data_IF_702728307031
#
_entry.id   IF_702728307031
#
_cell.length_a   1.000
_cell.length_b   1.000
_cell.length_c   1.000
_cell.angle_alpha   90.00
_cell.angle_beta   90.00
_cell.angle_gamma   90.00
#
_symmetry.space_group_name_H-M   'P 1'
#
loop_
_entity.id
_entity.type
_entity.pdbx_description
1 polymer ?
#
# COMPACT_ATOMS: atom_id res chain seq x y z
N UNK A 1 10.99 -12.31 -27.49
CA UNK A 1 9.96 -11.49 -28.32
C UNK A 1 9.53 -10.56 -27.12
N UNK A 2 9.38 -9.53 -27.40
CA UNK A 2 8.74 -8.37 -26.46
C UNK A 2 7.21 -8.02 -27.12
N UNK A 3 6.14 -8.56 -26.03
CA UNK A 3 4.80 -8.88 -26.07
C UNK A 3 4.26 -7.49 -26.43
N UNK A 4 4.41 -6.61 -27.10
CA UNK A 4 3.91 -4.86 -27.36
C UNK A 4 2.68 -4.92 -26.97
N UNK A 5 1.93 -4.15 -25.38
CA UNK A 5 0.35 -3.96 -25.13
C UNK A 5 0.28 -3.02 -25.99
N UNK A 6 -1.06 -3.09 -26.64
CA UNK A 6 -1.98 -1.55 -26.89
C UNK A 6 -2.45 -0.86 -26.11
N UNK A 7 -2.48 0.01 -25.12
CA UNK A 7 -2.55 0.27 -23.79
C UNK A 7 -4.23 0.61 -23.66
N UNK A 8 -5.19 0.63 -25.06
CA UNK A 8 -6.64 1.38 -25.58
C UNK A 8 -7.24 0.34 -25.27
N UNK A 9 -6.49 -1.13 -25.37
CA UNK A 9 -7.34 -1.90 -26.15
C UNK A 9 -7.11 -3.41 -24.88
N UNK A 10 -6.53 -3.18 -23.71
CA UNK A 10 -6.66 -3.80 -22.96
C UNK A 10 -7.53 -4.10 -21.91
N UNK A 11 -7.70 -5.34 -21.97
CA UNK A 11 -9.07 -5.76 -21.06
C UNK A 11 -9.28 -5.95 -19.83
N UNK A 12 -7.94 -7.10 -18.89
CA UNK A 12 -7.25 -7.12 -18.04
C UNK A 12 -6.35 -6.42 -17.15
N UNK A 13 -6.40 -5.96 -15.95
CA UNK A 13 -5.48 -5.61 -15.23
C UNK A 13 -5.58 -6.40 -13.92
N UNK A 14 -4.19 -7.84 -13.87
CA UNK A 14 -4.45 -8.64 -12.60
C UNK A 14 -3.40 -8.42 -11.71
N UNK A 15 -3.75 -8.84 -10.56
CA UNK A 15 -2.77 -8.54 -9.24
C UNK A 15 -2.80 -10.45 -9.13
N UNK A 16 -1.47 -10.89 -9.49
CA UNK A 16 -1.53 -12.66 -9.73
C UNK A 16 -0.78 -12.55 -8.35
N UNK A 17 0.63 -12.28 -7.78
CA UNK A 17 0.42 -12.38 -6.30
C UNK A 17 1.58 -11.67 -5.61
N UNK A 18 1.77 -11.77 -4.56
CA UNK A 18 2.82 -11.30 -4.05
C UNK A 18 3.39 -11.99 -2.99
N UNK A 19 4.37 -12.04 -2.62
CA UNK A 19 5.42 -12.89 -2.25
C UNK A 19 6.57 -12.21 -1.34
N UNK A 20 7.00 -12.92 -0.18
CA UNK A 20 8.18 -12.45 0.72
C UNK A 20 9.77 -13.21 0.84
N UNK A 21 10.65 -13.00 0.99
CA UNK A 21 11.65 -13.76 0.97
C UNK A 21 13.03 -13.23 1.36
N UNK A 22 12.99 -13.42 2.37
CA UNK A 22 15.16 -12.69 2.80
C UNK A 22 14.96 -11.48 3.14
N UNK A 23 13.55 -10.70 3.25
CA UNK A 23 14.09 -8.79 3.32
C UNK A 23 13.42 -8.17 1.46
N UNK A 24 13.27 -9.31 1.39
CA UNK A 24 12.39 -8.94 -0.51
C UNK A 24 11.13 -9.50 -0.45
N UNK A 25 10.11 -8.43 -0.87
CA UNK A 25 8.70 -8.86 -1.41
C UNK A 25 8.86 -8.68 -2.85
N UNK A 26 8.29 -9.38 -3.65
CA UNK A 26 8.16 -9.54 -4.81
C UNK A 26 6.53 -9.35 -5.39
N UNK A 27 6.04 -8.74 -6.32
CA UNK A 27 4.97 -8.44 -6.30
C UNK A 27 4.65 -8.68 -8.51
N UNK A 28 3.81 -9.51 -8.57
CA UNK A 28 3.54 -10.07 -9.69
C UNK A 28 2.04 -9.41 -10.30
N UNK A 29 2.39 -8.89 -11.57
CA UNK A 29 1.14 -8.19 -11.91
C UNK A 29 0.83 -9.02 -13.71
N UNK A 30 -0.44 -8.66 -14.05
CA UNK A 30 -0.36 -9.02 -15.54
C UNK A 30 -1.45 -8.20 -16.18
N UNK A 31 -1.06 -7.47 -17.30
CA UNK A 31 -2.16 -6.72 -18.41
C UNK A 31 -1.68 -8.12 -19.82
N UNK A 32 -3.32 -8.55 -19.51
CA UNK A 32 -3.31 -9.60 -20.39
C UNK A 32 -2.67 -10.36 -20.38
N UNK A 33 -1.56 -10.76 -21.16
CA UNK A 33 -0.98 -11.67 -21.54
C UNK A 33 0.67 -11.16 -20.81
N UNK A 34 0.98 -9.90 -21.02
CA UNK A 34 2.22 -9.61 -20.33
C UNK A 34 2.32 -9.66 -19.07
N UNK A 35 3.31 -10.31 -18.27
CA UNK A 35 3.28 -10.49 -16.78
C UNK A 35 4.72 -8.80 -16.40
N UNK A 36 4.34 -8.72 -15.32
CA UNK A 36 4.89 -7.58 -14.88
C UNK A 36 5.44 -8.16 -13.76
N UNK A 37 7.06 -8.22 -13.30
CA UNK A 37 7.44 -8.27 -11.89
C UNK A 37 8.22 -6.68 -11.08
N UNK A 38 7.74 -6.28 -9.89
CA UNK A 38 8.59 -5.88 -8.86
C UNK A 38 8.92 -6.43 -8.25
N UNK A 39 10.05 -5.94 -7.60
CA UNK A 39 10.97 -6.09 -6.56
C UNK A 39 10.60 -4.83 -5.58
N UNK A 40 11.16 -5.37 -4.35
CA UNK A 40 11.02 -4.43 -2.81
C UNK A 40 11.94 -4.89 -2.19
N UNK A 41 13.45 -4.45 -1.57
CA UNK A 41 14.55 -4.75 -1.20
C UNK A 41 13.60 -3.57 0.22
N UNK A 42 13.82 -4.56 1.62
CA UNK A 42 13.70 -4.20 2.76
C UNK A 42 15.41 -4.78 3.50
N UNK A 43 16.29 -4.06 3.34
CA UNK A 43 17.40 -4.03 3.97
C UNK A 43 17.42 -4.68 5.84
N UNK A 44 18.04 -5.41 6.23
CA UNK A 44 18.05 -5.77 7.69
C UNK A 44 17.04 -6.13 8.05
N UNK A 45 16.06 -6.90 6.85
CA UNK A 45 14.25 -6.92 7.79
C UNK A 45 14.73 -7.88 8.93
N UNK A 46 13.82 -7.71 10.00
CA UNK A 46 13.96 -9.21 11.40
C UNK A 46 13.18 -10.15 11.04
N UNK A 47 13.60 -11.27 11.28
CA UNK A 47 12.60 -12.87 11.30
C UNK A 47 11.51 -12.17 11.45
N UNK A 48 10.33 -12.56 11.08
CA UNK A 48 9.39 -12.42 11.28
C UNK A 48 8.14 -13.65 12.41
N UNK A 49 7.57 -13.35 13.19
CA UNK A 49 7.34 -14.70 14.39
C UNK A 49 5.89 -15.24 13.80
N UNK A 50 5.51 -16.30 13.78
CA UNK A 50 4.29 -16.92 13.95
C UNK A 50 3.16 -16.02 14.07
N UNK A 51 3.23 -15.41 15.33
CA UNK A 51 2.57 -14.73 15.90
C UNK A 51 2.12 -13.27 14.76
N UNK A 52 2.75 -12.83 14.05
CA UNK A 52 2.44 -11.68 12.53
C UNK A 52 2.22 -12.01 11.95
N UNK A 53 2.31 -13.59 11.39
CA UNK A 53 2.22 -13.89 9.99
C UNK A 53 1.10 -13.28 9.52
N UNK A 54 -0.18 -13.35 9.60
CA UNK A 54 -1.55 -13.16 9.43
C UNK A 54 -1.51 -11.55 8.90
N UNK A 55 -0.86 -10.82 10.00
CA UNK A 55 -0.70 -9.91 9.72
C UNK A 55 0.29 -8.96 8.60
N UNK A 56 1.13 -9.66 8.77
CA UNK A 56 2.11 -9.21 7.23
C UNK A 56 1.80 -9.61 6.27
N UNK A 57 1.13 -10.72 6.20
CA UNK A 57 0.52 -11.27 5.08
C UNK A 57 -0.86 -10.53 4.40
N UNK A 58 -1.41 -9.55 4.97
CA UNK A 58 -2.19 -8.58 4.49
C UNK A 58 -1.27 -7.49 4.03
N UNK A 59 -0.67 -6.87 5.08
CA UNK A 59 0.51 -5.90 4.88
C UNK A 59 1.08 -5.73 3.24
N UNK A 60 1.38 -7.34 2.92
CA UNK A 60 2.38 -7.70 1.84
C UNK A 60 1.30 -7.67 0.49
N UNK A 61 0.03 -8.24 0.76
CA UNK A 61 -0.95 -7.88 0.19
C UNK A 61 -1.76 -6.16 0.06
N UNK A 62 -1.76 -5.78 0.92
CA UNK A 62 -2.06 -3.87 0.46
C UNK A 62 -1.04 -3.62 0.00
N UNK A 63 0.66 -3.83 0.13
CA UNK A 63 1.72 -3.37 -0.43
C UNK A 63 1.35 -3.68 -2.19
N UNK A 64 1.12 -4.77 -2.52
CA UNK A 64 0.82 -5.00 -3.61
C UNK A 64 -0.16 -4.58 -4.33
N UNK A 65 -1.08 -4.24 -3.67
CA UNK A 65 -2.38 -3.36 -4.49
C UNK A 65 -1.83 -1.72 -4.81
N UNK A 66 -1.32 -1.51 -3.38
CA UNK A 66 -0.73 0.22 -3.68
C UNK A 66 -0.30 0.46 -4.46
N UNK A 67 0.88 -0.83 -4.15
CA UNK A 67 2.29 -0.37 -5.67
C UNK A 67 2.16 -0.58 -7.45
N UNK A 68 0.71 -1.27 -7.48
CA UNK A 68 0.14 -1.59 -8.46
C UNK A 68 -0.52 -0.23 -9.12
N UNK A 69 -0.84 1.18 -8.65
CA UNK A 69 -1.07 2.29 -9.05
C UNK A 69 0.25 2.22 -10.47
N UNK A 70 1.11 2.28 -10.09
CA UNK A 70 2.06 2.56 -10.94
C UNK A 70 1.69 1.82 -12.57
N UNK A 71 1.41 0.87 -12.39
CA UNK A 71 1.11 -0.15 -13.67
C UNK A 71 0.14 0.42 -14.28
N UNK A 72 -1.24 0.39 -13.08
CA UNK A 72 -2.56 0.59 -13.49
C UNK A 72 -2.37 1.80 -14.86
N UNK A 73 -1.87 2.91 -14.12
CA UNK A 73 -1.52 3.76 -14.74
C UNK A 73 -1.39 4.02 -16.82
N UNK A 74 -0.24 3.06 -16.75
CA UNK A 74 -0.02 2.54 -18.21
C UNK A 74 -1.35 1.98 -18.72
N UNK A 75 -2.52 1.65 -18.30
CA UNK A 75 -3.61 0.76 -18.89
C UNK A 75 -4.81 1.81 -18.37
N UNK A 76 -4.97 2.67 -17.62
CA UNK A 76 -6.32 3.02 -17.04
C UNK A 76 -7.20 3.70 -18.60
N UNK A 77 -6.39 3.91 -19.18
CA UNK A 77 -7.47 4.97 -20.27
C UNK A 77 -8.44 3.81 -21.48
N UNK A 78 -7.88 2.74 -21.16
CA UNK A 78 -9.04 1.21 -21.54
C UNK A 78 -10.14 1.09 -20.69
N UNK A 79 -10.01 1.21 -19.25
CA UNK A 79 -10.82 0.65 -18.39
C UNK A 79 -10.55 -0.77 -18.38
N UNK A 80 -9.88 -1.44 -17.85
CA UNK A 80 -9.90 -2.52 -18.15
C UNK A 80 -10.58 -3.35 -16.60
N UNK A 81 -10.67 -4.49 -16.69
CA UNK A 81 -11.11 -5.43 -15.32
C UNK A 81 -10.66 -5.13 -14.58
N UNK A 82 -10.27 -5.15 -13.23
CA UNK A 82 -9.21 -5.57 -12.10
C UNK A 82 -9.58 -6.70 -11.79
N UNK A 83 -8.71 -7.68 -11.27
CA UNK A 83 -8.94 -9.64 -11.08
C UNK A 83 -7.74 -9.27 -10.34
N UNK A 84 -8.15 -10.37 -8.71
CA UNK A 84 -7.26 -10.33 -7.57
C UNK A 84 -7.46 -11.89 -7.67
N UNK A 85 -5.81 -12.32 -8.38
CA UNK A 85 -6.29 -13.79 -8.21
C UNK A 85 -6.02 -14.39 -7.01
N UNK A 86 -4.52 -13.99 -5.58
CA UNK A 86 -4.37 -14.70 -4.64
C UNK A 86 -5.69 -14.43 -3.42
N UNK A 87 -5.99 -13.20 -3.28
CA UNK A 87 -6.92 -12.61 -2.15
C UNK A 87 -7.68 -11.04 -3.11
N UNK A 88 -8.61 -11.28 -2.97
CA UNK A 88 -9.56 -9.68 -2.95
C UNK A 88 -9.29 -8.65 -1.27
N UNK A 89 -9.21 -7.85 -1.95
CA UNK A 89 -9.54 -6.62 -0.28
C UNK A 89 -11.02 -6.72 0.27
N UNK A 90 -10.72 -6.40 1.65
CA UNK A 90 -11.86 -6.62 1.93
C UNK A 90 -12.38 -4.98 1.79
N UNK A 91 -13.94 -5.14 2.54
CA UNK A 91 -14.47 -3.32 2.40
C UNK A 91 -13.55 -2.53 2.63
N UNK A 92 -13.03 -2.64 3.85
CA UNK A 92 -12.01 -1.48 4.55
C UNK A 92 -11.08 -1.13 4.04
N UNK A 93 -10.27 -2.67 3.08
CA UNK A 93 -9.10 -2.80 2.65
C UNK A 93 -9.89 -1.72 0.95
N UNK A 94 -10.28 -2.19 0.52
CA UNK A 94 -10.92 -1.75 -0.90
C UNK A 94 -11.27 0.05 -0.97
N UNK A 95 -11.77 0.43 0.35
CA UNK A 95 -12.18 1.33 0.38
C UNK A 95 -10.69 2.34 0.21
N UNK A 96 -9.91 1.38 1.04
CA UNK A 96 -8.12 2.44 1.30
C UNK A 96 -7.55 2.81 -0.39
N UNK A 97 -7.84 1.37 -1.03
CA UNK A 97 -7.26 0.82 -2.36
C UNK A 97 -7.86 1.96 -3.15
N UNK A 98 -9.16 1.61 -3.19
CA UNK A 98 -9.49 3.44 -4.01
C UNK A 98 -9.28 4.33 -3.93
N UNK A 99 -9.26 4.88 -2.88
CA UNK A 99 -8.94 5.91 -2.34
C UNK A 99 -7.60 6.32 -2.84
N UNK A 100 -6.34 5.56 -2.66
CA UNK A 100 -4.97 5.65 -3.59
C UNK A 100 -5.41 6.22 -4.69
N UNK A 101 -6.12 5.05 -5.57
CA UNK A 101 -5.96 5.23 -6.84
C UNK A 101 -6.80 6.65 -7.34
N UNK A 102 -7.91 6.82 -6.79
CA UNK A 102 -9.36 7.89 -7.26
C UNK A 102 -8.11 9.06 -7.12
N UNK A 103 -7.76 9.44 -5.94
CA UNK A 103 -6.92 11.06 -5.54
C UNK A 103 -5.20 10.51 -6.09
N UNK A 104 -4.95 9.40 -6.16
CA UNK A 104 -3.65 9.50 -6.28
C UNK A 104 -3.19 9.29 -8.13
N UNK A 105 -4.12 9.11 -8.69
CA UNK A 105 -4.12 9.24 -10.17
C UNK A 105 -5.00 10.31 -10.60
N UNK A 106 -5.73 11.72 -9.79
CA UNK A 106 -6.52 12.69 -10.38
C UNK A 106 -5.44 13.21 -10.81
N UNK A 107 -4.07 13.70 -10.86
CA UNK A 107 -3.69 14.75 -11.86
C UNK A 107 -3.23 14.28 -12.74
N UNK A 108 -2.74 12.51 -12.99
CA UNK A 108 -2.79 12.17 -13.98
C UNK A 108 -3.55 11.44 -15.33
N UNK A 109 -5.08 12.12 -14.70
CA UNK A 109 -6.45 11.63 -15.29
C UNK A 109 -7.05 12.67 -15.28
N UNK A 110 -6.86 13.74 -15.27
CA UNK A 110 -6.86 15.36 -15.70
C UNK A 110 -6.01 16.22 -16.75
N UNK A 111 -4.84 15.10 -16.96
CA UNK A 111 -3.50 15.79 -17.62
C UNK A 111 -3.59 15.18 -19.03
N UNK A 112 -4.24 13.72 -18.76
CA UNK A 112 -4.98 13.10 -19.65
C UNK A 112 -6.13 12.88 -20.58
N UNK A 113 -7.18 13.92 -19.98
CA UNK A 113 -8.46 13.93 -20.27
C UNK A 113 -9.21 12.15 -19.92
N UNK A 114 -8.80 11.62 -19.14
CA UNK A 114 -9.65 10.60 -18.22
C UNK A 114 -10.62 10.85 -17.64
N UNK A 115 -11.89 10.13 -16.99
CA UNK A 115 -12.78 9.81 -16.21
C UNK A 115 -12.43 8.94 -15.33
N UNK A 116 -12.06 8.90 -14.44
CA UNK A 116 -11.76 7.64 -13.30
C UNK A 116 -12.89 7.58 -12.52
N UNK A 117 -13.92 7.85 -12.75
CA UNK A 117 -15.23 7.53 -12.20
C UNK A 117 -16.12 6.56 -13.20
N UNK A 118 -15.64 6.72 -13.97
CA UNK A 118 -16.05 5.50 -15.41
C UNK A 118 -15.01 4.84 -15.37
N UNK A 119 -13.83 4.53 -15.35
CA UNK A 119 -12.96 3.68 -15.89
C UNK A 119 -12.73 2.90 -15.24
N UNK A 120 -12.30 3.36 -13.53
CA UNK A 120 -12.09 2.21 -12.23
C UNK A 120 -13.32 2.30 -11.93
N UNK A 121 -13.60 0.29 -12.35
CA UNK A 121 -14.32 -0.48 -11.99
C UNK A 121 -13.74 -1.66 -11.08
N UNK A 122 -13.78 -1.56 -9.77
CA UNK A 122 -13.50 -2.29 -8.36
C UNK A 122 -14.57 -3.89 -8.55
N UNK A 123 -13.68 -5.41 -8.69
CA UNK A 123 -14.45 -6.22 -8.52
C UNK A 123 -15.84 -6.13 -7.41
N UNK A 124 -16.80 -6.84 -7.31
CA UNK A 124 -17.27 -7.40 -5.98
C UNK A 124 -16.56 -7.55 -5.38
N UNK A 125 -16.59 -7.14 -3.60
CA UNK A 125 -16.09 -7.66 -2.25
C UNK A 125 -16.86 -8.90 -2.63
N UNK A 126 -16.49 -10.65 -2.55
CA UNK A 126 -16.65 -11.45 -2.37
C UNK A 126 -17.28 -11.44 -0.83
N UNK A 127 -18.76 -11.16 -0.76
CA UNK A 127 -19.30 -10.83 1.23
C UNK A 127 -19.62 -12.54 1.82
N UNK A 128 -18.06 -12.58 2.17
CA UNK A 128 -17.69 -13.94 3.36
C UNK A 128 -18.89 -13.40 3.97
N UNK A 129 -19.96 -13.55 4.18
CA UNK A 129 -20.54 -13.69 5.57
C UNK A 129 -19.80 -13.37 6.90
N UNK A 130 -19.29 -12.71 7.44
CA UNK A 130 -18.87 -12.91 8.43
C UNK A 130 -19.95 -13.47 9.63
N UNK A 131 -19.54 -14.62 10.00
CA UNK A 131 -20.16 -15.37 11.29
C UNK A 131 -20.09 -15.08 12.35
N UNK A 132 -20.79 -13.52 12.45
CA UNK A 132 -20.94 -12.63 13.93
C UNK A 132 -21.35 -14.07 14.80
N UNK A 133 -21.03 -15.19 15.32
CA UNK A 133 -21.32 -15.86 16.84
C UNK A 133 -21.83 -14.35 17.95
N UNK A 134 -22.77 -13.78 17.81
CA UNK A 134 -23.17 -12.49 18.29
C UNK A 134 -23.38 -13.37 20.05
N UNK A 135 -22.10 -13.47 20.79
CA UNK A 135 -22.17 -13.33 22.05
C UNK A 135 -23.73 -12.55 23.04
N UNK A 136 -24.83 -13.24 23.44
CA UNK A 136 -25.58 -12.29 23.64
C UNK A 136 -25.34 -11.61 25.06
N UNK A 137 -25.03 -10.08 24.76
CA UNK A 137 -25.02 -9.64 25.78
C UNK A 137 -26.06 -8.17 26.06
N UNK A 138 -27.47 -8.73 26.81
CA UNK A 138 -28.37 -7.73 26.85
C UNK A 138 -27.78 -6.15 27.21
N UNK A 139 -28.11 -5.16 26.81
CA UNK A 139 -27.71 -4.09 27.06
C UNK A 139 -29.16 -2.95 26.71
N UNK A 140 -30.10 -2.23 27.63
CA UNK A 140 -31.18 -2.01 27.64
C UNK A 140 -30.55 -0.28 27.26
N UNK A 141 -31.39 0.63 26.43
CA UNK A 141 -31.43 1.45 25.68
C UNK A 141 -31.24 3.14 26.41
N UNK A 142 -30.45 3.42 26.87
CA UNK A 142 -30.97 5.20 27.14
C UNK A 142 -30.04 5.85 26.56
N UNK A 143 -31.26 7.15 25.94
CA UNK A 143 -30.73 8.14 25.21
C UNK A 143 -30.05 9.06 25.00
N UNK A 144 -29.50 9.84 24.11
CA UNK A 144 -29.02 11.30 24.28
C UNK A 144 -27.86 11.33 24.20
N UNK A 145 -26.79 11.37 23.49
CA UNK A 145 -25.74 12.17 22.89
C UNK A 145 -24.15 11.89 21.90
N UNK A 146 -24.23 12.60 21.10
CA UNK A 146 -23.67 11.96 19.82
C UNK A 146 -22.18 12.03 20.15
N UNK A 147 -21.63 10.82 20.27
CA UNK A 147 -20.60 10.00 20.27
C UNK A 147 -19.48 10.39 18.97
N UNK A 148 -18.26 10.58 19.28
CA UNK A 148 -17.66 10.44 17.56
C UNK A 148 -17.47 8.91 16.81
N UNK A 149 -17.51 9.13 15.72
CA UNK A 149 -17.28 8.08 14.67
C UNK A 149 -17.04 7.20 14.63
N UNK A 150 -17.18 5.91 16.13
CA UNK A 150 -16.33 5.37 16.62
C UNK A 150 -16.09 4.23 15.30
N UNK A 151 -14.55 4.24 14.75
CA UNK A 151 -14.25 3.14 14.16
C UNK A 151 -14.66 2.08 14.49
N UNK A 152 -15.69 0.91 14.58
CA UNK A 152 -15.76 -0.65 14.38
C UNK A 152 -14.87 -0.84 14.11
N UNK A 153 -13.39 -0.58 13.54
CA UNK A 153 -12.12 -1.24 13.13
C UNK A 153 -11.23 -1.18 14.21
N UNK A 154 -11.67 -1.86 15.19
CA UNK A 154 -10.03 -1.50 16.43
C UNK A 154 -9.61 -3.04 16.16
N UNK A 155 -8.30 -2.45 15.06
CA UNK A 155 -7.59 -3.52 15.02
C UNK A 155 -6.64 -4.03 16.03
N UNK A 156 -6.04 -5.25 16.19
CA UNK A 156 -5.46 -6.05 17.03
C UNK A 156 -4.06 -5.49 17.30
N UNK A 157 -4.08 -5.00 18.45
CA UNK A 157 -2.41 -4.65 18.81
C UNK A 157 -1.30 -6.33 18.66
N UNK A 158 -0.23 -6.04 18.10
CA UNK A 158 0.79 -6.39 17.57
C UNK A 158 1.53 -6.61 18.63
N UNK A 159 1.79 -5.95 19.86
CA UNK A 159 2.66 -5.78 21.06
C UNK A 159 4.03 -5.08 20.14
N UNK A 160 4.03 -4.55 19.45
CA UNK A 160 5.05 -3.97 18.59
C UNK A 160 5.95 -2.62 19.16
N UNK A 161 7.07 -2.32 19.48
CA UNK A 161 7.40 -1.13 20.16
C UNK A 161 7.36 0.30 19.75
N UNK A 162 6.60 0.95 20.69
CA UNK A 162 6.86 2.22 20.56
C UNK A 162 7.68 3.05 19.52
N UNK A 163 7.71 2.79 18.11
CA UNK A 163 8.78 3.53 17.17
C UNK A 163 8.23 4.23 16.05
N UNK A 164 9.04 5.23 15.57
CA UNK A 164 8.11 5.72 13.80
C UNK A 164 9.33 5.25 13.08
N UNK A 165 8.78 5.50 11.87
CA UNK A 165 9.68 5.84 11.01
C UNK A 165 9.14 7.12 10.03
N UNK A 166 10.38 7.66 9.77
CA UNK A 166 10.15 8.83 9.43
C UNK A 166 10.78 9.16 7.56
N UNK A 167 9.79 9.23 6.76
CA UNK A 167 10.12 9.14 5.53
C UNK A 167 10.78 10.83 5.21
N UNK A 168 11.81 10.28 4.40
CA UNK A 168 13.09 11.40 4.19
C UNK A 168 12.31 11.18 2.56
N UNK A 169 12.51 13.00 2.08
CA UNK A 169 11.79 13.66 0.90
C UNK A 169 13.01 14.24 0.10
N UNK A 170 14.15 14.69 1.17
CA UNK A 170 15.10 15.70 0.85
C UNK A 170 14.58 17.18 0.70
N UNK A 171 13.45 17.39 1.03
CA UNK A 171 12.59 18.54 1.05
C UNK A 171 12.67 19.12 2.54
N UNK A 172 12.93 20.32 2.40
CA UNK A 172 12.85 20.96 4.06
C UNK A 172 12.01 20.53 5.08
N UNK A 173 10.28 20.09 4.28
CA UNK A 173 9.21 19.65 5.50
C UNK A 173 9.69 18.35 6.24
N UNK A 174 10.26 17.59 5.59
CA UNK A 174 10.64 16.16 6.16
C UNK A 174 11.77 16.21 7.49
N UNK A 175 13.36 17.36 7.02
CA UNK A 175 13.85 17.74 8.12
C UNK A 175 13.28 18.32 9.44
N UNK A 176 12.59 19.38 8.94
CA UNK A 176 11.67 19.86 10.16
C UNK A 176 11.23 19.05 11.01
N UNK A 177 10.46 17.91 10.22
CA UNK A 177 10.05 16.57 10.99
C UNK A 177 10.59 16.13 11.78
N UNK A 178 12.18 15.80 11.40
CA UNK A 178 13.12 15.15 12.04
C UNK A 178 13.50 15.69 13.22
N UNK A 179 13.61 17.15 12.81
CA UNK A 179 13.99 18.17 13.90
C UNK A 179 13.24 17.70 15.13
N UNK A 180 11.73 17.68 14.77
CA UNK A 180 10.53 18.07 15.96
C UNK A 180 10.83 16.53 16.66
N UNK A 181 11.07 15.53 16.15
CA UNK A 181 10.98 14.12 16.69
C UNK A 181 12.30 14.09 17.82
N UNK A 182 13.43 14.54 17.11
CA UNK A 182 14.84 15.03 17.95
C UNK A 182 14.42 15.79 19.29
N UNK A 183 13.70 16.51 18.75
CA UNK A 183 13.06 17.88 20.00
C UNK A 183 12.73 16.98 21.22
N UNK A 184 12.14 15.78 20.48
CA UNK A 184 10.99 15.26 21.45
C UNK A 184 11.70 13.92 22.22
N UNK A 185 12.24 13.74 22.01
CA UNK A 185 13.66 12.57 22.53
C UNK A 185 12.69 11.17 21.94
N UNK A 186 12.00 11.27 20.62
CA UNK A 186 10.99 9.94 20.18
C UNK A 186 12.04 8.86 19.54
N UNK A 187 11.78 7.90 19.47
CA UNK A 187 12.70 6.44 18.99
C UNK A 187 11.96 6.51 17.11
N UNK A 188 12.85 7.02 16.46
CA UNK A 188 12.62 6.67 14.95
C UNK A 188 13.99 6.08 14.23
N UNK A 189 13.52 5.49 13.16
CA UNK A 189 14.53 5.79 11.94
C UNK A 189 14.10 6.26 11.13
N UNK A 190 14.80 6.79 10.22
CA UNK A 190 15.08 7.23 8.83
C UNK A 190 14.59 6.80 7.74
N UNK A 191 13.62 7.20 6.66
CA UNK A 191 13.18 6.00 5.61
C UNK A 191 13.00 7.03 4.24
N UNK A 192 13.30 5.87 3.30
CA UNK A 192 13.25 6.76 1.69
C UNK A 192 13.34 5.63 0.88
N UNK A 193 12.82 5.60 -0.54
CA UNK A 193 12.60 4.53 -0.94
C UNK A 193 13.30 5.33 -2.81
N UNK A 194 14.50 4.60 -2.77
CA UNK A 194 15.46 4.80 -4.20
C UNK A 194 16.56 5.02 -3.77
N UNK A 195 17.37 5.70 -4.76
CA UNK A 195 18.39 5.49 -4.63
C UNK A 195 19.27 7.15 -4.90
N UNK A 196 18.73 8.38 -4.56
CA UNK A 196 18.63 9.51 -4.51
C UNK A 196 20.33 9.75 -3.08
N UNK A 197 21.26 10.20 -3.61
CA UNK A 197 22.34 10.71 -2.88
C UNK A 197 22.07 11.60 -2.03
N UNK A 198 21.23 12.62 -2.38
CA UNK A 198 21.00 14.15 -1.61
C UNK A 198 20.13 13.84 -0.50
N UNK A 199 19.30 12.67 -0.85
CA UNK A 199 18.41 12.06 0.38
C UNK A 199 19.01 11.43 1.51
N UNK A 200 20.52 10.44 0.84
CA UNK A 200 20.90 10.04 2.00
C UNK A 200 22.29 10.73 2.75
N UNK A 201 22.91 11.80 2.09
CA UNK A 201 23.63 12.44 3.09
C UNK A 201 22.49 13.39 3.81
N UNK A 202 21.49 13.44 3.63
CA UNK A 202 20.52 14.45 4.29
C UNK A 202 20.46 13.30 5.70
N UNK A 203 20.22 11.74 5.52
CA UNK A 203 19.84 11.08 6.49
C UNK A 203 21.35 11.25 7.40
N UNK A 204 22.51 10.59 6.58
CA UNK A 204 24.26 10.35 7.42
C UNK A 204 23.79 11.85 8.57
N UNK A 205 23.60 13.06 8.40
CA UNK A 205 23.69 14.03 9.29
C UNK A 205 22.83 14.03 10.38
N UNK A 206 21.31 13.38 10.40
CA UNK A 206 21.09 13.28 11.26
C UNK A 206 21.10 12.34 12.88
N UNK A 207 22.13 10.80 12.45
CA UNK A 207 22.30 10.57 13.32
C UNK A 207 21.57 9.47 13.94
N UNK A 208 20.44 9.29 13.19
CA UNK A 208 19.55 7.97 13.42
C UNK A 208 19.72 6.80 12.32
N UNK A 209 19.23 5.95 13.00
CA UNK A 209 19.26 4.64 12.11
C UNK A 209 17.91 4.62 10.76
N UNK A 210 19.00 4.05 9.91
CA UNK A 210 17.94 4.52 8.34
C UNK A 210 17.93 3.00 7.38
N UNK A 211 16.76 3.05 6.93
CA UNK A 211 16.33 2.33 6.08
C UNK A 211 15.89 2.41 5.07
N UNK A 212 17.05 2.30 4.00
CA UNK A 212 17.02 2.63 2.45
C UNK A 212 16.03 1.56 1.68
N UNK A 213 15.21 1.38 1.52
CA UNK A 213 14.31 0.46 0.61
C UNK A 213 14.38 0.49 -0.75
N UNK A 214 15.02 -0.49 -1.36
CA UNK A 214 15.54 0.05 -3.19
C UNK A 214 13.92 -0.89 -3.45
N UNK A 215 13.23 -0.22 -4.69
CA UNK A 215 11.97 -0.43 -5.39
C UNK A 215 12.77 -0.81 -6.85
N UNK A 216 12.23 -2.04 -7.21
CA UNK A 216 12.95 -2.03 -8.68
C UNK A 216 11.67 -2.47 -9.65
N UNK A 217 11.43 -1.26 -10.58
CA UNK A 217 9.88 -1.86 -11.69
C UNK A 217 10.12 -2.60 -12.95
N UNK A 218 9.13 -3.55 -12.97
CA UNK A 218 9.41 -4.07 -14.18
C UNK A 218 9.68 -3.44 -15.66
N UNK A 219 10.78 -3.81 -16.20
CA UNK A 219 11.26 -2.99 -17.17
C UNK A 219 10.65 -2.56 -18.53
N UNK A 220 9.58 -4.08 -18.66
CA UNK A 220 8.33 -4.26 -19.54
C UNK A 220 7.22 -2.95 -20.15
N UNK A 221 7.56 -2.31 -19.09
CA UNK A 221 6.91 -0.63 -19.72
C UNK A 221 7.13 0.42 -20.22
#
# INVERSE_FOLDING_TARGET
MSVAIEPRRVRQFRFVDARWQDGQATLRYAVDALELTETIDFPGAPTLSPARQAAFDRALAMLHWLAGTSYYKAVAGAGPSIVFEQRSPEADEQTLVDAVYRHGLAEFAHVNGLDLDSLLHWPDVAVGVPSLVAGQGTAESTDGGQSPIESSYAAKPLGLPRRALLPLGGGKDSLVSADLLLQRDEHFALTWVGSSELIAQCAARISRPSLNIRRRIAPEL
#
